data_IF_598169409222
#
_entry.id   IF_598169409222
#
_cell.length_a   1.000
_cell.length_b   1.000
_cell.length_c   1.000
_cell.angle_alpha   90.00
_cell.angle_beta   90.00
_cell.angle_gamma   90.00
#
_symmetry.space_group_name_H-M   'P 1'
#
loop_
_entity.id
_entity.type
_entity.pdbx_description
1 polymer ?
#
# COMPACT_ATOMS: atom_id res chain seq x y z
N UNK A 1 2.45 26.64 -1.55
CA UNK A 1 3.03 25.32 -0.86
C UNK A 1 2.05 24.08 -1.52
N UNK A 2 2.55 23.04 -2.11
CA UNK A 2 1.83 21.90 -2.47
C UNK A 2 0.84 21.33 -1.15
N UNK A 3 -0.71 21.25 -1.78
CA UNK A 3 -1.61 21.02 -1.34
C UNK A 3 -1.52 18.95 -1.00
N UNK A 4 -0.38 18.48 -2.06
CA UNK A 4 0.60 17.09 -1.49
C UNK A 4 1.97 17.64 -0.69
N UNK A 5 2.42 17.01 0.33
CA UNK A 5 3.67 16.83 0.82
C UNK A 5 4.05 15.11 0.65
N UNK A 6 4.92 15.54 -0.21
CA UNK A 6 5.45 13.97 -1.50
C UNK A 6 6.57 13.28 -0.02
N UNK A 7 6.72 14.15 0.88
CA UNK A 7 7.81 13.08 1.81
C UNK A 7 7.43 12.89 2.40
N UNK A 8 5.83 12.72 3.16
CA UNK A 8 4.79 12.03 3.91
C UNK A 8 4.51 11.02 3.24
N UNK A 9 4.48 10.88 1.85
CA UNK A 9 3.94 10.01 1.05
C UNK A 9 4.41 8.97 0.91
N UNK A 10 5.73 9.44 0.25
CA UNK A 10 7.02 8.40 0.62
C UNK A 10 7.55 7.78 1.56
N UNK A 11 7.60 8.94 2.53
CA UNK A 11 7.75 7.52 4.01
C UNK A 11 7.01 6.71 4.62
N UNK A 12 5.44 7.00 4.50
CA UNK A 12 4.16 5.93 4.49
C UNK A 12 4.45 4.90 3.24
N UNK A 13 4.48 4.88 2.14
CA UNK A 13 4.90 4.11 1.19
C UNK A 13 6.36 2.77 1.24
N UNK A 14 7.05 3.53 1.45
CA UNK A 14 8.27 3.24 2.16
C UNK A 14 8.19 1.51 3.33
N UNK A 15 7.22 2.61 4.28
CA UNK A 15 6.97 1.39 5.50
C UNK A 15 5.74 0.23 4.99
N UNK A 16 5.24 0.97 4.06
CA UNK A 16 4.32 0.05 3.69
C UNK A 16 4.87 -1.31 2.43
N UNK A 17 6.42 -0.54 2.00
CA UNK A 17 6.61 -1.85 0.85
C UNK A 17 8.01 -2.61 1.62
N UNK A 18 8.00 -2.48 2.85
CA UNK A 18 9.36 -3.09 3.74
C UNK A 18 8.11 -4.19 4.31
N UNK A 19 6.78 -4.31 4.26
CA UNK A 19 5.75 -5.51 4.41
C UNK A 19 5.94 -6.09 3.31
N UNK A 20 4.92 -5.16 2.76
CA UNK A 20 4.93 -6.04 1.19
C UNK A 20 5.26 -6.83 0.67
N UNK A 21 6.64 -6.52 0.24
CA UNK A 21 7.83 -6.73 -0.89
C UNK A 21 8.18 -8.68 0.24
N UNK A 22 8.20 -9.04 1.24
CA UNK A 22 8.48 -10.02 1.79
C UNK A 22 7.56 -11.12 1.53
N UNK A 23 6.48 -10.41 2.10
CA UNK A 23 5.25 -11.46 1.92
C UNK A 23 4.77 -11.87 0.70
N UNK A 24 5.37 -10.76 -0.56
CA UNK A 24 4.60 -11.24 -2.00
C UNK A 24 5.69 -12.02 -2.42
N UNK A 25 6.76 -11.98 -1.48
CA UNK A 25 7.88 -13.06 -2.12
C UNK A 25 7.55 -14.17 -1.89
N UNK A 26 7.28 -14.48 -0.17
CA UNK A 26 7.02 -15.94 0.57
C UNK A 26 6.23 -16.52 0.29
N UNK A 27 4.82 -15.75 -0.27
CA UNK A 27 3.52 -15.89 -1.31
C UNK A 27 3.37 -16.63 -2.14
N UNK A 28 4.58 -16.31 -3.03
CA UNK A 28 4.64 -16.61 -4.68
C UNK A 28 6.21 -18.05 -4.19
N UNK A 29 6.80 -17.91 -3.51
CA UNK A 29 7.90 -18.84 -3.64
C UNK A 29 7.60 -20.43 -2.99
N UNK A 30 7.22 -19.82 -1.53
CA UNK A 30 6.68 -20.82 -0.66
C UNK A 30 5.50 -21.27 -0.37
N UNK A 31 4.62 -20.41 -0.71
CA UNK A 31 2.92 -20.83 0.10
C UNK A 31 2.57 -20.73 -1.51
N UNK A 32 2.41 -20.70 -2.35
CA UNK A 32 1.97 -20.96 -3.65
C UNK A 32 0.53 -21.74 -3.92
N UNK A 33 0.45 -22.68 -3.50
CA UNK A 33 -0.47 -23.78 -2.93
C UNK A 33 -1.00 -24.03 -1.78
N UNK A 34 -0.92 -23.23 -0.72
CA UNK A 34 -1.22 -23.43 0.49
C UNK A 34 -2.55 -22.30 0.74
N UNK A 35 -3.01 -22.42 2.25
CA UNK A 35 -3.73 -21.96 2.69
C UNK A 35 -3.24 -20.54 3.25
N UNK A 36 -1.56 -20.70 3.32
CA UNK A 36 -1.16 -19.44 3.80
C UNK A 36 -1.00 -18.51 2.78
N UNK A 37 -0.81 -18.92 1.27
CA UNK A 37 -0.88 -17.84 0.28
C UNK A 37 -2.47 -16.73 0.68
N UNK A 38 -3.26 -16.81 1.09
CA UNK A 38 -4.22 -16.09 1.82
C UNK A 38 -3.91 -15.30 3.17
N UNK A 39 -3.16 -16.01 3.94
CA UNK A 39 -2.52 -15.23 4.75
C UNK A 39 -1.56 -13.73 4.85
N UNK A 40 -0.50 -14.04 3.87
CA UNK A 40 0.48 -13.71 2.74
C UNK A 40 -0.47 -12.21 2.24
N UNK A 41 -1.45 -12.70 1.43
CA UNK A 41 -2.54 -11.73 0.37
C UNK A 41 -2.67 -10.55 1.90
N UNK A 42 -3.16 -11.08 2.80
CA UNK A 42 -3.64 -10.20 3.94
C UNK A 42 -2.76 -9.27 4.32
N UNK A 43 -1.63 -9.85 4.50
CA UNK A 43 -0.46 -9.03 5.16
C UNK A 43 0.10 -7.87 3.92
N UNK A 44 0.24 -7.88 2.59
CA UNK A 44 0.16 -7.74 1.77
C UNK A 44 -0.81 -6.05 1.38
N UNK A 45 -2.07 -6.94 2.08
CA UNK A 45 -3.06 -5.33 2.12
C UNK A 45 -2.95 -4.35 3.61
N UNK A 46 -2.57 -5.41 4.39
CA UNK A 46 -2.40 -4.96 5.79
C UNK A 46 -1.16 -3.69 5.33
N UNK A 47 -0.22 -4.14 5.00
CA UNK A 47 0.95 -2.70 4.67
C UNK A 47 0.42 -1.48 3.88
N UNK A 48 -0.68 -1.86 3.31
CA UNK A 48 -1.49 -0.49 2.74
C UNK A 48 -2.03 -0.02 3.55
N UNK A 49 -2.79 -0.56 4.52
CA UNK A 49 -3.61 0.29 5.73
C UNK A 49 -2.30 1.04 6.59
N UNK A 50 -1.15 0.01 6.82
CA UNK A 50 -0.08 0.24 7.33
C UNK A 50 0.92 1.50 6.79
N UNK A 51 0.87 1.72 5.35
CA UNK A 51 1.58 2.72 4.88
C UNK A 51 0.53 4.06 4.67
N UNK A 52 -0.91 4.39 5.35
CA UNK A 52 -1.65 5.31 4.90
C UNK A 52 -1.62 6.05 6.78
N UNK A 53 -1.92 4.99 7.03
CA UNK A 53 -1.47 5.11 9.08
C UNK A 53 -0.11 5.98 8.61
N UNK A 54 1.01 5.24 8.57
CA UNK A 54 2.22 6.24 8.62
C UNK A 54 2.38 7.84 8.19
N UNK A 55 1.83 7.49 6.96
CA UNK A 55 1.41 8.75 6.41
C UNK A 55 0.68 9.74 6.85
N UNK A 56 -0.59 9.35 7.43
CA UNK A 56 -1.13 10.38 8.30
C UNK A 56 -0.78 10.49 9.72
N UNK A 57 0.09 10.11 9.81
CA UNK A 57 0.63 9.88 11.86
C UNK A 57 1.37 11.67 12.24
N UNK A 58 1.94 12.33 10.59
CA UNK A 58 2.15 13.59 11.45
C UNK A 58 1.55 14.99 11.16
N UNK A 59 0.29 14.67 11.27
CA UNK A 59 -1.20 15.35 11.05
C UNK A 59 -1.00 16.36 10.13
N UNK A 60 -0.28 16.17 8.61
CA UNK A 60 -0.12 16.86 7.54
C UNK A 60 -1.79 17.03 7.16
N UNK A 61 -2.10 18.45 6.61
CA UNK A 61 -3.29 19.21 6.00
C UNK A 61 -3.52 17.72 5.22
N UNK A 62 -4.98 17.89 5.26
CA UNK A 62 -5.36 16.93 4.47
C UNK A 62 -4.56 15.15 4.47
N UNK A 63 -4.36 15.00 5.52
CA UNK A 63 -4.14 13.41 6.20
C UNK A 63 -4.82 12.76 5.18
N UNK A 64 -5.88 12.25 4.89
CA UNK A 64 -7.17 11.54 4.27
C UNK A 64 -6.25 11.14 3.28
N UNK A 65 -6.52 12.02 2.02
CA UNK A 65 -6.03 12.14 0.58
C UNK A 65 -4.70 11.72 0.89
N UNK A 66 -3.53 12.13 1.88
CA UNK A 66 -2.09 11.26 1.64
C UNK A 66 -2.12 10.25 2.38
N UNK A 67 -3.21 9.54 3.01
CA UNK A 67 -2.67 7.95 3.46
C UNK A 67 -3.44 7.34 2.23
N UNK A 68 -4.31 7.41 1.45
CA UNK A 68 -4.89 7.74 0.41
C UNK A 68 -3.52 7.07 -0.99
N UNK A 69 -2.70 8.41 -1.33
CA UNK A 69 -1.69 8.19 -2.04
C UNK A 69 -0.75 7.39 -1.70
N UNK A 70 -0.20 7.85 -0.33
CA UNK A 70 1.01 6.52 0.12
C UNK A 70 0.38 4.74 0.06
N UNK A 71 -1.16 4.62 0.62
CA UNK A 71 -1.35 3.01 -0.06
C UNK A 71 -1.36 2.87 -1.24
N UNK A 72 -1.93 3.76 -2.60
CA UNK A 72 -1.33 3.51 -4.01
C UNK A 72 0.29 3.46 -4.30
N UNK A 73 0.88 4.34 -4.04
CA UNK A 73 2.27 4.55 -3.97
C UNK A 73 2.95 3.27 -3.39
N UNK A 74 2.51 2.59 -2.57
CA UNK A 74 2.91 1.36 -1.83
C UNK A 74 2.49 0.06 -3.05
N UNK A 75 1.73 0.17 -3.57
CA UNK A 75 0.85 -0.76 -4.60
C UNK A 75 2.02 -0.82 -5.40
N UNK A 76 1.89 0.40 -6.65
CA UNK A 76 2.84 0.75 -7.78
C UNK A 76 4.37 0.16 -6.87
N UNK A 77 4.59 0.49 -6.08
CA UNK A 77 6.45 0.27 -5.84
C UNK A 77 6.35 -1.42 -5.45
N UNK A 78 5.72 -1.91 -5.26
CA UNK A 78 5.46 -3.59 -5.27
C UNK A 78 5.11 -4.52 -6.42
N UNK A 79 3.95 -3.85 -7.47
CA UNK A 79 4.08 -4.25 -8.41
C UNK A 79 4.84 -4.35 -9.60
N UNK A 80 5.74 -2.80 -9.30
CA UNK A 80 6.61 -2.76 -10.64
C UNK A 80 8.20 -3.45 -10.29
N UNK A 81 8.10 -3.88 -8.72
CA UNK A 81 9.32 -4.70 -7.93
C UNK A 81 9.11 -6.23 -8.93
N UNK A 82 7.54 -6.79 -8.68
CA UNK A 82 6.81 -7.70 -9.52
C UNK A 82 7.39 -7.78 -10.42
N UNK A 83 6.70 -7.35 -10.97
CA UNK A 83 6.86 -7.12 -12.91
C UNK A 83 8.27 -7.34 -13.28
N UNK A 84 9.16 -6.30 -12.90
CA UNK A 84 10.74 -6.57 -12.85
C UNK A 84 11.49 -8.07 -12.69
N UNK A 85 10.60 -8.52 -11.91
CA UNK A 85 11.39 -9.87 -11.35
C UNK A 85 10.21 -11.16 -11.31
N UNK A 86 9.58 -11.03 -12.23
CA UNK A 86 8.69 -11.92 -12.61
C UNK A 86 9.07 -12.74 -14.50
N UNK A 87 9.12 -10.86 -15.16
CA UNK A 87 9.59 -10.73 -16.28
C UNK A 87 8.15 -11.60 -17.47
N UNK A 88 7.12 -11.73 -16.36
CA UNK A 88 6.17 -11.74 -17.81
C UNK A 88 4.84 -10.86 -17.81
N UNK A 89 4.77 -10.46 -19.07
CA UNK A 89 3.80 -9.40 -19.50
C UNK A 89 3.00 -10.45 -19.44
N UNK A 90 1.52 -10.72 -18.72
CA UNK A 90 0.46 -10.68 -19.31
C UNK A 90 -0.31 -9.69 -20.19
N UNK A 91 -1.51 -10.01 -20.75
CA UNK A 91 -2.68 -9.39 -21.82
C UNK A 91 -2.66 -8.09 -21.06
N UNK A 92 -2.10 -6.93 -22.03
CA UNK A 92 -1.72 -6.10 -21.31
C UNK A 92 -3.30 -4.92 -20.82
N UNK A 93 -4.26 -5.49 -21.54
CA UNK A 93 -5.69 -4.67 -21.25
C UNK A 93 -6.35 -5.80 -19.72
N UNK A 94 -5.94 -6.97 -19.47
CA UNK A 94 -5.94 -7.22 -18.38
C UNK A 94 -5.09 -6.84 -17.08
N UNK A 95 -3.82 -6.58 -17.79
CA UNK A 95 -2.28 -6.21 -16.33
C UNK A 95 -2.98 -4.90 -16.39
N UNK A 96 -3.80 -3.68 -16.97
CA UNK A 96 -4.18 -2.47 -17.22
C UNK A 96 -5.09 -2.28 -15.84
N UNK A 97 -6.44 -3.16 -16.11
CA UNK A 97 -7.52 -3.77 -15.12
C UNK A 97 -7.42 -3.70 -14.05
N UNK A 98 -6.44 -4.83 -13.86
CA UNK A 98 -5.92 -5.32 -12.61
C UNK A 98 -5.20 -4.09 -11.83
N UNK A 99 -4.53 -3.46 -12.50
CA UNK A 99 -3.65 -2.19 -11.59
C UNK A 99 -4.37 -1.08 -11.48
N UNK A 100 -5.65 -0.91 -11.66
CA UNK A 100 -6.56 0.14 -11.53
C UNK A 100 -6.90 -0.68 -10.18
N UNK A 101 -7.97 -1.51 -10.51
CA UNK A 101 -8.96 -2.17 -9.24
C UNK A 101 -7.86 -2.47 -7.98
N UNK A 102 -6.63 -2.94 -8.36
CA UNK A 102 -5.86 -2.99 -6.85
C UNK A 102 -5.01 -2.16 -6.93
N UNK A 103 -4.87 -0.70 -6.98
CA UNK A 103 -4.92 0.79 -6.97
C UNK A 103 -5.93 1.26 -6.02
N UNK A 104 -6.97 0.96 -6.16
CA UNK A 104 -8.43 1.52 -5.44
C UNK A 104 -8.41 1.04 -4.39
N UNK A 105 -8.41 -0.76 -4.11
CA UNK A 105 -8.28 -1.39 -3.04
C UNK A 105 -7.04 -0.56 -2.15
N UNK A 106 -6.01 -0.57 -2.68
CA UNK A 106 -4.38 0.77 -1.71
C UNK A 106 -5.01 1.32 -1.58
N UNK A 107 -5.56 2.16 -2.36
CA UNK A 107 -6.08 3.70 -1.92
C UNK A 107 -7.37 3.67 -0.66
N UNK A 108 -7.54 2.68 -1.07
CA UNK A 108 -9.15 2.53 0.02
C UNK A 108 -8.50 1.93 1.49
N UNK A 109 -7.58 1.28 1.50
CA UNK A 109 -7.02 0.36 2.65
C UNK A 109 -5.99 1.74 3.49
N UNK A 110 -5.21 2.35 2.57
CA UNK A 110 -4.71 3.72 3.13
C UNK A 110 -5.02 4.68 3.55
N UNK A 111 -6.42 5.28 2.97
CA UNK A 111 -7.32 6.07 3.79
C UNK A 111 -7.91 5.51 4.74
N UNK A 112 -8.31 4.08 5.16
CA UNK A 112 -8.76 3.50 6.55
C UNK A 112 -7.90 3.83 7.05
N UNK A 113 -6.45 3.91 7.09
CA UNK A 113 -4.95 3.70 7.66
C UNK A 113 -4.90 5.03 8.38
N UNK A 114 -4.98 6.25 7.27
CA UNK A 114 -4.79 7.43 7.65
C UNK A 114 -6.31 7.81 8.81
N UNK A 115 -7.77 7.15 8.63
CA UNK A 115 -9.09 8.08 9.33
C UNK A 115 -8.09 7.62 11.11
N UNK A 116 -7.84 6.07 10.65
CA UNK A 116 -7.10 5.34 12.46
C UNK A 116 -6.33 6.34 13.13
N UNK A 117 -4.99 7.10 12.11
CA UNK A 117 -4.06 8.09 12.60
C UNK A 117 -4.53 9.48 13.18
N UNK A 118 -5.19 9.82 12.44
CA UNK A 118 -6.10 10.95 12.75
C UNK A 118 -7.05 11.01 13.94
N UNK A 119 -7.59 9.96 13.86
CA UNK A 119 -8.82 9.48 15.17
C UNK A 119 -7.58 9.26 16.33
N UNK A 120 -6.44 8.94 16.55
CA UNK A 120 -5.80 8.55 17.45
C UNK A 120 -5.21 9.98 17.56
N UNK A 121 -4.95 10.85 16.86
CA UNK A 121 -4.22 12.17 16.84
C UNK A 121 -5.39 13.08 17.68
N UNK A 122 -6.47 12.99 17.28
CA UNK A 122 -7.37 13.59 17.82
C UNK A 122 -7.49 13.52 19.36
N UNK A 123 -7.08 12.17 20.15
CA UNK A 123 -7.14 11.97 21.29
C UNK A 123 -6.22 12.25 22.19
N UNK A 124 -5.52 13.19 21.62
CA UNK A 124 -4.11 12.97 22.77
C UNK A 124 -3.81 14.70 22.41
N UNK A 125 -5.05 15.38 21.75
CA UNK A 125 -5.24 16.89 21.70
C UNK A 125 -6.55 17.55 22.69
#
# INVERSE_FOLDING_TARGET
MGIFDRRVILIGAFNGLCFALPAAILQRTVFSNTAFAGVMLAIIFFSGALAGYAAARPLPPHALPHGAAAGVVTFLGAEIVYLIATRKFSDPAVLLLGVVLFALVFASLGTIGAMVAVSRGNRTQ
#
